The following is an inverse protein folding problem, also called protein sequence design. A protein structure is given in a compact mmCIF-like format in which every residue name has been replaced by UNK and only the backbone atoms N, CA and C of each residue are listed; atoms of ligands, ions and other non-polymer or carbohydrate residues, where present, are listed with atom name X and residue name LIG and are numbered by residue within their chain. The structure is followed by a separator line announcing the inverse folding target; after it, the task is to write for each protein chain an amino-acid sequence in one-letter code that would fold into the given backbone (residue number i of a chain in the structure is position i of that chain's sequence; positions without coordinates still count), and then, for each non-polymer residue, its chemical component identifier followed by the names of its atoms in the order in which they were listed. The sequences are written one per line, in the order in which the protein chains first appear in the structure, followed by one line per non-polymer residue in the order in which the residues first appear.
data_IF_539058135282
#
_entry.id   IF_539058135282
#
_cell.length_a   1.000
_cell.length_b   1.000
_cell.length_c   1.000
_cell.angle_alpha   90.00
_cell.angle_beta   90.00
_cell.angle_gamma   90.00
#
_symmetry.space_group_name_H-M   'P 1'
#
loop_
_entity.id
_entity.type
_entity.pdbx_description
1 polymer ?
#
# COMPACT_ATOMS: atom_id res chain seq x y z
N UNK A 1 -15.97 17.15 15.27
CA UNK A 1 -15.82 17.37 13.78
C UNK A 1 -14.37 16.41 13.15
N UNK A 2 -14.85 15.47 11.98
CA UNK A 2 -14.02 14.35 11.48
C UNK A 2 -13.96 14.56 9.99
N UNK A 3 -13.57 15.53 9.87
CA UNK A 3 -13.81 16.54 8.15
C UNK A 3 -12.02 16.43 7.76
N UNK A 4 -11.11 15.87 8.03
CA UNK A 4 -9.56 15.48 7.49
C UNK A 4 -9.35 14.28 6.79
N UNK A 5 -8.28 14.19 5.79
CA UNK A 5 -7.58 13.07 5.18
C UNK A 5 -6.76 12.57 5.89
N UNK A 6 -6.30 11.33 6.11
CA UNK A 6 -5.23 10.67 6.78
C UNK A 6 -4.38 10.36 5.66
N UNK A 7 -2.96 10.76 5.40
CA UNK A 7 -2.00 10.63 4.88
C UNK A 7 -0.81 9.61 5.17
N UNK A 8 -0.29 8.60 4.77
CA UNK A 8 0.55 7.78 4.50
C UNK A 8 1.53 7.35 3.50
N UNK A 9 2.22 7.51 3.77
CA UNK A 9 3.73 6.96 2.99
C UNK A 9 4.38 5.82 3.43
N UNK A 10 4.27 4.33 2.20
CA UNK A 10 4.37 3.34 3.17
C UNK A 10 5.88 2.93 1.64
N UNK A 11 6.67 2.08 2.08
CA UNK A 11 7.88 1.26 1.30
C UNK A 11 7.76 0.13 1.32
N UNK A 12 8.57 -0.87 -0.06
CA UNK A 12 8.31 -2.20 0.12
C UNK A 12 8.24 -3.04 1.45
N UNK A 13 9.09 -2.56 2.28
CA UNK A 13 9.39 -3.23 3.32
C UNK A 13 8.05 -3.30 4.75
N UNK A 14 7.55 -2.01 4.60
CA UNK A 14 6.17 -1.74 5.11
C UNK A 14 5.04 -2.40 4.21
N UNK A 15 5.09 -2.79 3.35
CA UNK A 15 4.20 -3.58 2.26
C UNK A 15 3.91 -5.14 2.71
N UNK A 16 5.38 -5.19 2.31
CA UNK A 16 5.63 -7.08 3.48
C UNK A 16 5.52 -7.43 4.51
N UNK A 17 5.53 -6.49 5.78
CA UNK A 17 4.69 -6.84 7.02
C UNK A 17 3.71 -7.33 7.34
N UNK A 18 3.32 -7.99 7.76
CA UNK A 18 1.98 -8.94 8.20
C UNK A 18 0.92 -8.12 9.00
N UNK A 19 1.67 -7.46 9.39
CA UNK A 19 0.48 -6.22 10.43
C UNK A 19 -0.29 -5.13 9.06
N UNK A 20 0.72 -4.82 7.98
CA UNK A 20 0.07 -4.04 7.29
C UNK A 20 -1.21 -5.16 6.39
N UNK A 21 -1.00 -5.94 6.19
CA UNK A 21 -2.18 -6.71 5.62
C UNK A 21 -3.67 -7.16 6.71
N UNK A 22 -3.13 -7.24 7.70
CA UNK A 22 -3.88 -6.92 8.94
C UNK A 22 -4.84 -5.77 9.13
N UNK A 23 -4.14 -5.01 9.51
CA UNK A 23 -4.77 -3.37 9.37
C UNK A 23 -5.55 -2.87 8.22
N UNK A 24 -4.57 -3.22 6.83
CA UNK A 24 -5.36 -2.66 5.45
C UNK A 24 -6.80 -3.28 5.42
N UNK A 25 -7.04 -5.19 5.69
CA UNK A 25 -7.97 -5.50 5.61
C UNK A 25 -9.05 -4.97 6.20
N UNK A 26 -8.50 -4.41 7.78
CA UNK A 26 -9.69 -3.97 8.92
C UNK A 26 -10.23 -2.50 8.05
N UNK A 27 -9.29 -1.88 7.29
CA UNK A 27 -9.46 -0.70 7.01
C UNK A 27 -9.96 -0.81 5.80
N UNK A 28 -10.31 -1.73 4.99
CA UNK A 28 -10.99 -1.51 3.39
C UNK A 28 -12.63 -2.32 4.53
N UNK A 29 -12.59 -3.54 5.35
CA UNK A 29 -13.90 -3.56 6.05
C UNK A 29 -14.99 -2.33 6.49
N UNK A 30 -13.92 -1.22 7.47
CA UNK A 30 -14.44 -0.07 7.43
C UNK A 30 -14.90 0.88 7.05
N UNK A 31 -14.78 0.74 5.44
CA UNK A 31 -14.81 1.80 4.68
C UNK A 31 -14.67 3.04 4.97
N UNK A 32 -12.96 2.91 5.37
CA UNK A 32 -12.04 4.78 6.20
C UNK A 32 -11.77 4.97 4.56
N UNK A 33 -13.25 5.90 4.05
CA UNK A 33 -12.51 6.61 2.70
C UNK A 33 -11.96 7.87 2.70
N UNK A 34 -11.50 8.52 3.84
CA UNK A 34 -10.18 9.37 4.52
C UNK A 34 -9.02 9.12 4.55
N UNK A 35 -8.88 7.63 4.71
CA UNK A 35 -7.34 6.98 4.60
C UNK A 35 -6.79 7.00 3.29
N UNK A 36 -5.90 7.60 2.42
CA UNK A 36 -4.97 7.24 2.03
C UNK A 36 -3.34 6.70 1.46
N UNK A 37 -3.31 6.02 1.50
CA UNK A 37 -1.67 5.20 1.52
C UNK A 37 -0.89 5.59 0.11
N UNK A 38 -0.18 6.24 0.14
CA UNK A 38 0.85 6.57 -0.70
C UNK A 38 2.01 5.20 -0.84
N UNK A 39 2.10 4.01 -1.79
CA UNK A 39 3.46 3.00 -1.80
C UNK A 39 4.36 4.05 -2.62
N UNK A 40 5.27 3.55 -2.20
CA UNK A 40 6.55 3.83 -3.37
C UNK A 40 7.26 3.03 -3.39
N UNK A 41 7.12 2.51 -4.82
CA UNK A 41 7.20 1.10 -5.43
C UNK A 41 8.58 1.63 -6.52
N UNK A 42 9.43 2.42 -5.66
CA UNK A 42 11.11 2.40 -6.62
C UNK A 42 11.87 1.34 -7.04
N UNK A 43 11.79 -0.24 -6.50
CA UNK A 43 12.42 -1.01 -7.00
C UNK A 43 13.66 -1.22 -6.11
N UNK A 44 14.20 -0.15 -4.77
CA UNK A 44 14.90 -0.70 -4.55
C UNK A 44 14.77 -1.24 -2.94
N UNK A 45 15.21 -2.00 -2.38
CA UNK A 45 15.25 -2.68 -1.04
C UNK A 45 16.45 -2.73 -0.38
N UNK A 46 16.47 -3.29 0.76
CA UNK A 46 17.95 -3.30 1.29
C UNK A 46 18.80 -4.51 1.04
N UNK A 47 18.42 -5.23 0.22
CA UNK A 47 19.00 -6.66 -0.22
C UNK A 47 19.34 -6.61 -1.77
N UNK A 48 19.13 -5.47 -2.37
CA UNK A 48 19.11 -4.59 -3.65
C UNK A 48 17.74 -4.78 -4.47
N UNK A 49 17.51 -5.18 -5.67
CA UNK A 49 16.58 -5.01 -6.43
C UNK A 49 15.03 -6.33 -5.54
N UNK A 50 14.29 -5.40 -5.61
CA UNK A 50 13.21 -6.33 -4.68
C UNK A 50 12.29 -7.43 -5.66
N UNK A 51 12.48 -7.81 -7.06
CA UNK A 51 12.58 -8.93 -7.89
C UNK A 51 13.08 -9.83 -7.27
N UNK A 52 14.04 -10.02 -6.09
CA UNK A 52 14.49 -11.25 -5.65
C UNK A 52 13.52 -11.81 -4.68
N UNK A 53 12.67 -11.34 -3.97
CA UNK A 53 12.07 -11.69 -2.79
C UNK A 53 10.44 -11.02 -2.84
N UNK A 54 9.96 -9.98 -3.13
CA UNK A 54 9.14 -9.22 -3.60
C UNK A 54 8.14 -9.38 -4.85
N UNK A 55 7.59 -10.48 -5.35
CA UNK A 55 6.92 -10.61 -6.83
C UNK A 55 5.06 -10.43 -7.12
N UNK A 56 4.63 -9.65 -5.74
CA UNK A 56 2.96 -10.16 -5.79
C UNK A 56 2.40 -8.86 -6.54
N UNK A 57 1.07 -9.10 -7.38
CA UNK A 57 0.35 -7.71 -7.45
C UNK A 57 0.09 -7.57 -6.37
N UNK A 58 0.39 -6.26 -5.57
CA UNK A 58 0.16 -5.04 -4.38
C UNK A 58 -1.50 -4.77 -4.77
N UNK A 59 -1.45 -4.12 -6.06
CA UNK A 59 -2.79 -3.67 -6.25
C UNK A 59 -3.84 -4.85 -6.08
N UNK A 60 -3.60 -5.46 -6.95
CA UNK A 60 -4.79 -6.79 -6.71
C UNK A 60 -4.76 -7.02 -5.32
N UNK A 61 -4.24 -6.89 -4.62
CA UNK A 61 -4.06 -7.37 -3.22
C UNK A 61 -4.87 -6.24 -2.15
N UNK A 62 -4.80 -4.98 -2.52
CA UNK A 62 -5.23 -3.92 -2.03
C UNK A 62 -7.21 -4.04 -2.49
N UNK A 63 -6.83 -4.36 -3.71
CA UNK A 63 -8.42 -4.27 -4.57
C UNK A 63 -8.90 -5.51 -3.60
N UNK A 64 -8.34 -6.71 -3.12
CA UNK A 64 -9.32 -7.77 -2.37
C UNK A 64 -9.63 -7.24 -1.11
N UNK A 65 -8.97 -6.55 -0.73
CA UNK A 65 -9.32 -6.18 0.52
C UNK A 65 -10.45 -4.67 0.77
N UNK A 66 -10.85 -4.73 -0.26
CA UNK A 66 -12.07 -3.40 -0.46
C UNK A 66 -11.69 -1.97 -0.47
N UNK A 67 -9.81 -1.22 -1.11
CA UNK A 67 -9.51 -0.91 -1.48
C UNK A 67 -9.59 -0.03 -3.01
N UNK A 68 -9.70 1.02 -3.08
CA UNK A 68 -9.72 1.76 -4.23
C UNK A 68 -8.05 2.14 -4.41
N UNK A 69 -7.68 1.82 -5.75
CA UNK A 69 -6.20 1.50 -6.21
C UNK A 69 -5.93 2.37 -7.22
N UNK A 70 -4.65 3.06 -7.38
CA UNK A 70 -4.47 3.63 -8.43
C UNK A 70 -2.55 3.67 -8.61
N UNK A 71 -2.09 3.58 -9.73
CA UNK A 71 -0.67 3.45 -10.56
C UNK A 71 -0.28 4.92 -10.83
N UNK A 72 0.40 5.31 -10.67
CA UNK A 72 0.77 6.77 -11.28
C UNK A 72 2.36 6.54 -11.33
N UNK A 73 2.63 6.45 -12.77
CA UNK A 73 3.88 6.30 -13.35
C UNK A 73 4.63 7.99 -12.71
N UNK A 74 5.37 8.04 -12.05
CA UNK A 74 6.38 9.47 -11.68
C UNK A 74 7.31 9.53 -12.25
N UNK A 75 8.35 8.25 -13.27
CA UNK A 75 9.24 8.67 -14.13
C UNK A 75 9.66 8.75 -14.99
N UNK A 76 8.22 9.35 -15.73
CA UNK A 76 8.02 9.86 -17.47
C UNK A 76 8.21 12.00 -17.28
#
# INVERSE_FOLDING_TARGET
PFDHTIWVIASDGDIQEGVTSEASSLAGHQELGNLVVIYDENHISIEDDTDIVFTEDVLKRYEAYGWHTQRVDWTE
#
